data_IF_154830749115
#
_entry.id   IF_154830749115
#
_cell.length_a   1.000
_cell.length_b   1.000
_cell.length_c   1.000
_cell.angle_alpha   90.00
_cell.angle_beta   90.00
_cell.angle_gamma   90.00
#
_symmetry.space_group_name_H-M   'P 1'
#
loop_
_entity.id
_entity.type
_entity.pdbx_description
1 polymer ?
#
# COMPACT_ATOMS: atom_id res chain seq x y z
N UNK A 1 -11.04 19.00 -29.56
CA UNK A 1 -11.45 19.11 -28.36
C UNK A 1 -11.35 18.25 -27.22
N UNK A 2 -10.28 18.65 -26.37
CA UNK A 2 -9.86 17.67 -25.54
C UNK A 2 -10.52 17.56 -24.20
N UNK A 3 -11.05 16.69 -23.56
CA UNK A 3 -11.55 16.12 -22.22
C UNK A 3 -10.58 16.35 -21.59
N UNK A 4 -10.51 17.24 -20.75
CA UNK A 4 -9.56 17.51 -19.73
C UNK A 4 -9.92 16.10 -18.59
N UNK A 5 -9.38 15.21 -18.69
CA UNK A 5 -9.55 14.47 -17.67
C UNK A 5 -8.81 14.83 -16.04
N UNK A 6 -9.82 15.48 -15.09
CA UNK A 6 -9.09 15.79 -14.01
C UNK A 6 -8.68 15.17 -12.96
N UNK A 7 -7.79 15.16 -12.94
CA UNK A 7 -6.42 14.81 -11.89
C UNK A 7 -7.37 14.67 -10.78
N UNK A 8 -7.65 13.34 -10.37
CA UNK A 8 -8.25 12.99 -9.18
C UNK A 8 -6.94 12.99 -8.16
N UNK A 9 -6.27 13.75 -7.16
CA UNK A 9 -5.65 13.33 -6.16
C UNK A 9 -5.74 12.46 -5.34
N UNK A 10 -5.71 11.37 -5.26
CA UNK A 10 -6.39 10.20 -4.69
C UNK A 10 -5.47 10.41 -3.82
N UNK A 11 -5.65 10.99 -2.80
CA UNK A 11 -5.09 10.97 -1.38
C UNK A 11 -4.65 9.63 -0.70
N UNK A 12 -3.38 8.89 -0.61
CA UNK A 12 -2.96 7.79 -0.29
C UNK A 12 -3.44 7.64 0.90
N UNK A 13 -4.37 6.54 1.70
CA UNK A 13 -4.52 6.87 2.87
C UNK A 13 -4.10 5.44 3.52
N UNK A 14 -3.15 4.96 2.93
CA UNK A 14 -2.08 3.53 4.03
C UNK A 14 -0.94 4.23 4.23
N UNK A 15 -0.06 3.77 5.34
CA UNK A 15 1.09 4.50 5.91
C UNK A 15 2.11 3.52 5.97
N UNK A 16 1.79 2.40 5.26
CA UNK A 16 2.84 1.41 5.30
C UNK A 16 2.64 -0.26 5.09
N UNK A 17 3.33 -1.33 4.97
CA UNK A 17 2.91 -2.54 4.36
C UNK A 17 2.17 -3.33 5.85
N UNK A 18 2.39 -2.68 7.03
CA UNK A 18 1.19 -3.22 7.93
C UNK A 18 0.18 -2.91 7.83
N UNK A 19 -0.33 -1.88 6.91
CA UNK A 19 -1.69 -1.44 6.91
C UNK A 19 -2.38 -2.55 5.53
N UNK A 20 -1.29 -2.49 4.25
CA UNK A 20 -1.77 -3.45 3.83
C UNK A 20 -2.02 -4.62 3.97
N UNK A 21 -1.50 -4.89 5.57
CA UNK A 21 -1.38 -6.59 6.01
C UNK A 21 -2.91 -6.53 6.19
N UNK A 22 -3.27 -5.41 7.35
CA UNK A 22 -4.35 -5.72 8.05
C UNK A 22 -5.70 -5.11 6.96
N UNK A 23 -5.52 -4.72 5.65
CA UNK A 23 -6.60 -4.86 5.12
C UNK A 23 -6.64 -6.24 4.28
N UNK A 24 -6.28 -7.15 4.54
CA UNK A 24 -5.82 -8.56 4.20
C UNK A 24 -5.16 -8.30 2.46
N UNK A 25 -4.38 -7.69 2.02
CA UNK A 25 -3.00 -7.61 0.85
C UNK A 25 -2.44 -8.21 1.02
N UNK A 26 -2.00 -9.53 0.59
CA UNK A 26 -0.90 -10.64 0.49
C UNK A 26 0.37 -9.54 0.28
N UNK A 27 1.52 -9.42 0.58
CA UNK A 27 2.82 -8.88 0.01
C UNK A 27 3.49 -10.37 -0.34
N UNK A 28 3.80 -10.52 -2.01
CA UNK A 28 4.63 -11.67 -2.07
C UNK A 28 5.86 -10.51 -3.19
N UNK A 29 7.12 -11.86 -3.53
CA UNK A 29 8.19 -11.25 -3.95
C UNK A 29 7.76 -11.68 -5.76
N UNK A 30 7.84 -10.69 -6.86
CA UNK A 30 7.69 -11.42 -7.68
C UNK A 30 8.83 -12.11 -8.42
N UNK A 31 9.44 -12.02 -7.86
CA UNK A 31 10.72 -13.25 -8.26
C UNK A 31 12.06 -12.48 -9.14
N UNK A 32 12.20 -11.18 -9.83
CA UNK A 32 12.52 -10.88 -9.96
C UNK A 32 13.37 -9.73 -9.77
N UNK A 33 14.16 -8.87 -9.88
CA UNK A 33 14.89 -7.74 -9.54
C UNK A 33 14.47 -6.56 -10.41
N UNK A 34 14.00 -6.54 -10.89
CA UNK A 34 13.22 -5.55 -12.12
C UNK A 34 12.72 -4.50 -11.24
N UNK A 35 13.31 -3.33 -11.28
CA UNK A 35 12.27 -1.87 -10.40
C UNK A 35 10.62 -2.05 -11.19
N UNK A 36 10.88 -2.82 -12.42
CA UNK A 36 9.54 -2.24 -13.35
C UNK A 36 8.00 -3.32 -12.61
N UNK A 37 9.11 -4.14 -12.07
CA UNK A 37 7.84 -5.57 -11.31
C UNK A 37 6.92 -5.63 -10.53
N UNK A 38 6.20 -4.01 -10.79
CA UNK A 38 5.12 -4.01 -9.18
C UNK A 38 3.63 -4.09 -9.66
N UNK A 39 3.05 -4.82 -9.21
CA UNK A 39 1.60 -4.98 -9.85
C UNK A 39 0.75 -5.47 -8.65
N UNK A 40 -0.40 -5.08 -8.66
CA UNK A 40 -1.74 -5.70 -7.72
C UNK A 40 -2.84 -5.65 -8.39
N UNK A 41 -3.10 -7.43 -7.97
CA UNK A 41 -3.81 -8.24 -8.43
C UNK A 41 -4.86 -8.12 -7.58
N UNK A 42 -6.48 -7.88 -7.39
CA UNK A 42 -7.46 -8.02 -6.51
C UNK A 42 -8.68 -9.25 -7.45
N UNK A 43 -8.45 -9.96 -5.99
CA UNK A 43 -9.16 -11.63 -6.98
C UNK A 43 -10.14 -11.46 -5.70
N UNK A 44 -11.21 -12.09 -5.95
CA UNK A 44 -12.74 -12.42 -5.26
C UNK A 44 -11.71 -12.49 -3.60
N UNK A 45 -11.04 -13.54 -3.92
CA UNK A 45 -11.33 -13.94 -1.85
C UNK A 45 -10.03 -13.45 -1.15
N UNK A 46 -8.98 -12.66 -2.28
CA UNK A 46 -7.72 -12.41 -1.64
C UNK A 46 -6.94 -11.04 -2.81
N UNK A 47 -6.84 -10.07 -2.24
CA UNK A 47 -5.70 -9.23 -3.05
C UNK A 47 -4.47 -9.53 -2.43
N UNK A 48 -3.51 -9.41 -3.67
CA UNK A 48 -1.92 -9.27 -3.90
C UNK A 48 -1.12 -8.66 -4.60
N UNK A 49 -0.29 -7.72 -3.75
CA UNK A 49 0.90 -7.26 -3.91
C UNK A 49 2.12 -7.87 -4.53
N UNK A 50 2.86 -7.46 -5.39
CA UNK A 50 3.76 -8.29 -5.95
C UNK A 50 4.81 -7.15 -5.71
N UNK A 51 6.03 -7.18 -5.62
CA UNK A 51 7.23 -6.05 -5.57
C UNK A 51 8.39 -7.00 -5.65
N UNK A 52 9.57 -6.35 -6.42
CA UNK A 52 10.38 -7.33 -6.94
C UNK A 52 11.48 -7.09 -5.61
N UNK A 53 12.13 -8.31 -5.89
CA UNK A 53 13.48 -8.52 -5.17
C UNK A 53 14.72 -6.78 -5.10
N UNK A 54 14.67 -7.06 -3.52
CA UNK A 54 15.86 -5.81 -3.75
C UNK A 54 16.49 -6.57 -2.42
N UNK A 55 18.16 -5.75 -3.01
CA UNK A 55 18.97 -6.05 -1.77
C UNK A 55 19.38 -4.94 -1.30
N UNK A 56 19.47 -4.16 0.05
CA UNK A 56 20.22 -3.39 0.56
C UNK A 56 21.30 -3.59 1.18
N UNK A 57 22.08 -2.28 0.97
CA UNK A 57 23.91 -2.46 1.19
C UNK A 57 24.18 -1.40 1.53
N UNK A 58 24.95 -0.74 1.70
CA UNK A 58 25.89 0.58 1.76
C UNK A 58 26.32 1.51 0.76
N UNK A 59 25.69 0.49 -0.32
CA UNK A 59 26.09 1.40 -1.51
C UNK A 59 24.63 2.23 -2.03
N UNK A 60 23.66 1.39 -1.76
CA UNK A 60 22.19 1.46 -2.13
C UNK A 60 21.58 2.76 -1.90
N UNK A 61 21.65 3.31 -1.32
CA UNK A 61 21.68 4.94 -1.08
C UNK A 61 22.06 5.75 -2.51
N UNK A 62 23.04 5.63 -2.51
CA UNK A 62 24.27 6.21 -3.75
C UNK A 62 23.78 5.96 -5.19
N UNK A 63 23.23 4.91 -4.75
CA UNK A 63 23.14 4.14 -6.23
C UNK A 63 21.66 4.79 -7.16
N UNK A 64 20.52 4.57 -6.08
CA UNK A 64 19.39 5.21 -6.18
C UNK A 64 19.25 7.04 -6.44
N UNK A 65 20.57 7.28 -5.73
CA UNK A 65 20.30 8.72 -5.66
C UNK A 65 20.84 9.42 -7.41
N UNK A 66 22.24 8.33 -7.77
CA UNK A 66 22.36 8.72 -8.88
C UNK A 66 21.40 8.49 -10.21
N UNK A 67 20.96 7.03 -9.88
CA UNK A 67 20.03 6.51 -10.91
C UNK A 67 19.01 7.75 -10.85
N UNK A 68 18.48 8.13 -10.33
CA UNK A 68 17.58 9.52 -9.52
C UNK A 68 17.94 10.47 -10.73
N UNK A 69 18.97 11.20 -10.22
CA UNK A 69 19.64 12.51 -10.62
C UNK A 69 19.84 12.07 -12.30
N UNK A 70 20.04 11.12 -12.63
CA UNK A 70 20.21 10.52 -14.13
C UNK A 70 18.64 10.60 -15.11
N UNK A 71 18.00 10.07 -14.27
CA UNK A 71 16.26 10.53 -15.01
C UNK A 71 15.76 11.83 -14.56
N UNK A 72 16.48 12.84 -13.68
CA UNK A 72 16.40 14.05 -13.51
C UNK A 72 16.67 14.71 -15.13
N UNK A 73 17.90 14.38 -15.28
CA UNK A 73 18.24 14.91 -16.47
C UNK A 73 17.74 15.83 -17.53
N UNK A 74 16.95 16.89 -18.12
CA UNK A 74 16.87 17.10 -19.28
C UNK A 74 16.55 17.02 -20.64
N UNK A 75 17.74 16.08 -20.96
CA UNK A 75 18.00 15.80 -22.11
C UNK A 75 18.08 14.54 -22.79
N UNK A 76 17.53 13.80 -21.18
CA UNK A 76 17.32 12.53 -21.22
C UNK A 76 15.86 11.76 -21.14
N UNK A 77 14.74 11.36 -22.77
CA UNK A 77 14.00 10.76 -22.26
C UNK A 77 13.56 9.40 -20.88
N UNK A 78 12.77 9.79 -19.96
CA UNK A 78 12.81 9.00 -19.25
C UNK A 78 11.67 8.69 -19.00
N UNK A 79 11.05 7.22 -18.05
CA UNK A 79 9.59 6.91 -17.82
C UNK A 79 10.08 7.25 -16.44
N UNK A 80 10.81 7.72 -15.92
CA UNK A 80 10.84 7.90 -13.87
C UNK A 80 10.85 6.64 -13.65
N UNK A 81 11.11 5.56 -13.74
CA UNK A 81 10.86 4.10 -13.48
C UNK A 81 11.44 3.96 -11.86
N UNK A 82 12.96 4.87 -12.04
CA UNK A 82 13.68 4.55 -10.98
C UNK A 82 13.19 5.39 -9.59
N UNK A 83 12.70 6.62 -9.71
CA UNK A 83 11.95 7.49 -8.76
C UNK A 83 10.88 7.09 -8.48
N UNK A 84 10.07 6.64 -9.20
CA UNK A 84 8.89 6.00 -9.33
C UNK A 84 8.46 4.50 -8.10
N UNK A 85 10.08 3.98 -8.11
CA UNK A 85 10.15 2.52 -7.52
C UNK A 85 10.56 3.31 -6.33
N UNK A 86 11.29 3.70 -6.13
CA UNK A 86 12.16 4.58 -4.91
C UNK A 86 10.99 5.30 -3.84
N UNK A 87 9.94 5.94 -4.50
CA UNK A 87 9.16 6.30 -3.78
C UNK A 87 7.63 5.53 -3.48
N UNK A 88 7.31 4.11 -4.05
CA UNK A 88 6.53 3.00 -3.97
C UNK A 88 7.09 2.23 -2.64
N UNK A 89 8.65 1.70 -2.71
CA UNK A 89 9.27 1.55 -1.57
C UNK A 89 9.07 2.22 -0.12
N UNK A 90 9.41 3.29 -0.21
CA UNK A 90 9.33 4.10 0.89
C UNK A 90 7.65 4.17 1.45
N UNK A 91 6.78 3.98 0.88
CA UNK A 91 5.77 4.20 1.02
C UNK A 91 5.33 2.59 1.89
N UNK A 92 6.29 1.81 1.93
CA UNK A 92 5.93 0.32 2.13
C UNK A 92 6.68 0.15 3.60
N UNK A 93 7.75 1.28 3.69
CA UNK A 93 8.84 0.91 4.86
C UNK A 93 8.71 2.53 5.58
N UNK A 94 7.88 2.47 6.65
CA UNK A 94 8.34 3.57 7.55
C UNK A 94 9.13 2.98 8.85
N UNK A 95 8.86 2.14 9.48
CA UNK A 95 9.56 1.33 10.69
C UNK A 95 10.21 -0.27 10.22
N UNK A 96 11.22 -0.20 11.20
CA UNK A 96 12.37 -1.62 11.22
C UNK A 96 11.00 -3.13 10.71
N UNK A 97 9.60 -3.05 11.40
CA UNK A 97 8.70 -4.19 11.37
C UNK A 97 8.40 -4.40 10.50
N UNK A 98 8.63 -3.40 9.52
CA UNK A 98 8.01 -3.33 8.04
C UNK A 98 8.99 -3.74 7.24
N UNK A 99 10.27 -3.20 6.86
CA UNK A 99 11.20 -4.49 6.71
C UNK A 99 11.20 -6.32 7.23
N UNK A 100 11.12 -6.25 8.46
CA UNK A 100 11.17 -7.19 8.78
C UNK A 100 10.10 -8.11 7.97
N UNK A 101 9.24 -7.37 7.73
CA UNK A 101 7.54 -8.14 7.17
C UNK A 101 8.60 -8.37 5.66
N UNK A 102 9.12 -7.55 5.04
CA UNK A 102 9.66 -7.48 3.16
C UNK A 102 10.31 -8.64 3.23
N UNK A 103 11.25 -9.03 4.13
CA UNK A 103 12.43 -9.85 4.42
C UNK A 103 11.50 -11.28 4.71
N UNK A 104 10.91 -11.13 5.42
CA UNK A 104 9.84 -12.59 6.09
C UNK A 104 9.37 -13.17 4.58
N UNK A 105 8.73 -12.42 3.54
CA UNK A 105 8.23 -12.65 1.43
C UNK A 105 9.01 -12.96 1.52
N UNK A 106 10.68 -12.87 1.19
CA UNK A 106 11.66 -12.59 0.21
C UNK A 106 11.68 -11.55 -0.54
N UNK A 107 10.78 -10.04 -0.33
CA UNK A 107 11.28 -8.87 -1.17
C UNK A 107 12.08 -8.53 -1.13
N UNK A 108 12.69 -8.55 0.65
CA UNK A 108 13.58 -7.59 0.92
C UNK A 108 15.30 -8.34 1.18
N UNK A 109 16.44 -8.63 0.78
CA UNK A 109 17.73 -8.80 1.76
C UNK A 109 18.13 -7.89 1.93
N UNK A 110 18.72 -8.02 3.43
CA UNK A 110 19.45 -7.02 3.87
C UNK A 110 20.64 -7.29 4.34
N UNK A 111 21.81 -6.52 3.31
CA UNK A 111 23.14 -6.77 3.31
C UNK A 111 23.44 -5.12 3.87
N UNK A 112 22.78 -4.60 4.69
CA UNK A 112 23.44 -2.90 5.73
C UNK A 112 23.54 -2.96 6.61
N UNK A 113 22.61 -3.97 7.36
CA UNK A 113 22.95 -4.23 9.07
C UNK A 113 21.73 -4.72 9.45
N UNK A 114 21.06 -4.20 10.41
CA UNK A 114 19.65 -3.87 10.83
C UNK A 114 18.93 -3.49 10.40
N UNK A 115 17.31 -4.17 10.63
CA UNK A 115 16.39 -3.46 10.21
C UNK A 115 16.56 -2.08 10.10
N UNK A 116 16.32 -1.08 11.40
CA UNK A 116 16.58 0.38 11.66
C UNK A 116 17.53 0.88 10.64
N UNK A 117 18.43 0.32 10.01
CA UNK A 117 19.47 1.08 9.25
C UNK A 117 18.76 1.39 7.74
N UNK A 118 17.87 0.27 7.57
CA UNK A 118 16.97 -0.25 6.38
C UNK A 118 16.12 0.79 6.44
N UNK A 119 15.01 0.88 7.26
CA UNK A 119 14.17 1.62 7.50
C UNK A 119 14.31 3.30 7.39
N UNK A 120 15.83 3.61 8.29
CA UNK A 120 15.99 4.97 7.77
C UNK A 120 16.45 5.14 6.81
N UNK A 121 17.40 4.34 5.96
CA UNK A 121 17.68 4.55 4.59
C UNK A 121 16.31 5.03 3.33
N UNK A 122 15.38 4.52 3.21
CA UNK A 122 13.92 4.63 2.84
C UNK A 122 13.42 5.94 3.40
N UNK A 123 13.22 6.36 4.50
CA UNK A 123 13.07 7.60 4.90
C UNK A 123 13.64 8.86 4.83
N UNK A 124 15.09 8.74 4.31
CA UNK A 124 16.09 9.43 3.87
C UNK A 124 15.53 9.70 2.55
N UNK A 125 15.06 8.86 1.64
CA UNK A 125 15.22 8.79 0.38
C UNK A 125 13.98 9.43 0.04
N UNK A 126 12.85 9.47 0.98
CA UNK A 126 11.85 10.12 0.69
C UNK A 126 11.64 11.79 0.88
N UNK A 127 12.30 11.88 2.05
CA UNK A 127 12.73 13.22 2.06
C UNK A 127 13.32 14.24 1.24
N UNK A 128 14.15 13.67 0.25
CA UNK A 128 15.28 13.95 -0.68
C UNK A 128 14.65 14.10 -2.23
N UNK A 129 13.46 13.12 -2.55
CA UNK A 129 12.82 12.74 -3.44
C UNK A 129 11.56 13.38 -3.92
N UNK A 130 11.37 14.67 -4.33
CA UNK A 130 10.21 15.31 -4.45
C UNK A 130 9.55 15.19 -5.92
N UNK A 131 9.44 14.40 -6.23
CA UNK A 131 8.53 13.98 -7.71
C UNK A 131 7.47 13.64 -7.65
N UNK A 132 6.61 14.19 -8.68
CA UNK A 132 5.17 13.98 -8.86
C UNK A 132 5.06 12.77 -10.24
N UNK A 133 5.06 11.41 -9.60
CA UNK A 133 5.63 10.45 -10.29
C UNK A 133 4.47 9.57 -10.61
N UNK A 134 4.41 9.06 -11.86
CA UNK A 134 2.72 8.49 -12.59
C UNK A 134 2.99 6.95 -12.62
N UNK A 135 3.80 6.30 -12.28
CA UNK A 135 4.26 5.21 -13.20
C UNK A 135 3.73 4.17 -12.11
N UNK A 136 3.61 4.36 -11.25
CA UNK A 136 2.73 3.50 -10.04
C UNK A 136 1.64 3.71 -9.52
N UNK A 137 0.96 4.85 -10.48
CA UNK A 137 0.12 5.77 -9.80
C UNK A 137 -1.72 5.09 -10.00
N UNK A 138 -1.05 3.87 -11.49
CA UNK A 138 -2.80 2.85 -11.11
C UNK A 138 -2.44 1.98 -9.97
N UNK A 139 -1.46 1.63 -9.88
CA UNK A 139 -1.17 0.53 -9.04
C UNK A 139 -0.99 0.99 -7.31
N UNK A 140 -1.01 2.20 -7.24
CA UNK A 140 -1.49 2.75 -5.95
C UNK A 140 -2.62 2.85 -5.81
N UNK A 141 -3.68 3.58 -7.00
CA UNK A 141 -5.07 3.71 -6.77
C UNK A 141 -5.63 2.75 -6.58
N UNK A 142 -5.03 1.49 -7.01
CA UNK A 142 -6.05 0.23 -6.79
C UNK A 142 -5.82 -0.22 -6.00
N UNK A 143 -4.72 -0.34 -4.84
CA UNK A 143 -4.43 -0.62 -3.45
C UNK A 143 -5.22 0.45 -2.76
N UNK A 144 -5.46 1.67 -3.06
CA UNK A 144 -5.70 2.56 -1.95
C UNK A 144 -7.58 2.13 -2.11
N UNK A 145 -8.11 2.46 -3.42
CA UNK A 145 -9.36 1.90 -2.98
C UNK A 145 -9.75 0.45 -2.51
N UNK A 146 -9.03 -0.61 -2.69
CA UNK A 146 -8.86 -1.42 -1.70
C UNK A 146 -8.57 -1.33 -0.39
N UNK A 147 -7.69 -0.52 0.13
CA UNK A 147 -7.35 -0.23 1.55
C UNK A 147 -8.89 0.45 2.01
N UNK A 148 -9.38 1.29 1.27
CA UNK A 148 -10.55 2.26 1.70
C UNK A 148 -11.77 1.31 1.91
N UNK A 149 -12.25 0.72 0.43
CA UNK A 149 -13.44 -0.48 0.64
C UNK A 149 -13.10 -1.37 2.01
N UNK A 150 -11.73 -1.87 2.30
CA UNK A 150 -11.66 -2.90 3.59
C UNK A 150 -12.20 -2.13 5.16
N UNK A 151 -11.24 -0.79 4.55
CA UNK A 151 -11.94 -0.21 6.28
C UNK A 151 -13.00 0.32 6.60
N UNK A 152 -13.90 0.88 5.09
CA UNK A 152 -15.50 1.08 5.46
C UNK A 152 -16.26 0.13 6.45
N UNK A 153 -15.97 -1.52 5.46
CA UNK A 153 -16.53 -2.63 5.71
C UNK A 153 -15.99 -2.69 7.13
N UNK A 154 -15.10 -2.79 7.76
CA UNK A 154 -14.53 -2.75 9.31
C UNK A 154 -15.41 -2.01 10.18
N UNK A 155 -15.62 -0.63 9.85
CA UNK A 155 -16.15 0.10 10.39
C UNK A 155 -17.45 0.00 10.66
N UNK A 156 -18.31 -0.16 9.80
CA UNK A 156 -19.42 -0.37 9.57
C UNK A 156 -19.52 -1.57 10.12
N UNK A 157 -18.79 -2.54 10.35
CA UNK A 157 -19.20 -4.07 10.96
C UNK A 157 -18.85 -3.84 12.24
N UNK A 158 -17.72 -3.10 12.89
CA UNK A 158 -17.58 -2.58 14.21
C UNK A 158 -18.75 -1.87 14.89
N UNK A 159 -18.99 -1.00 14.39
CA UNK A 159 -20.54 -0.48 14.47
C UNK A 159 -21.66 -1.34 14.83
N UNK A 160 -22.12 -2.04 13.79
CA UNK A 160 -23.07 -3.46 13.64
C UNK A 160 -23.28 -4.37 15.11
N UNK A 161 -21.72 -4.78 15.44
CA UNK A 161 -21.45 -5.70 16.41
C UNK A 161 -21.62 -4.96 17.77
N UNK A 162 -21.09 -3.53 18.16
CA UNK A 162 -21.06 -2.02 18.97
C UNK A 162 -22.66 -2.24 19.46
N UNK A 163 -23.82 -1.92 18.36
CA UNK A 163 -25.03 -1.79 18.21
C UNK A 163 -26.01 -2.91 18.87
N UNK A 164 -25.21 -4.36 17.95
CA UNK A 164 -26.30 -5.76 18.77
C UNK A 164 -25.97 -6.13 19.82
N UNK A 165 -24.73 -5.90 20.39
CA UNK A 165 -24.25 -6.03 21.81
C UNK A 165 -25.28 -5.11 22.75
N UNK A 166 -25.48 -3.87 22.15
CA UNK A 166 -26.55 -2.99 22.72
C UNK A 166 -27.99 -3.57 22.81
N UNK A 167 -28.49 -3.99 21.76
CA UNK A 167 -29.27 -4.19 21.77
C UNK A 167 -29.80 -5.60 22.42
N UNK A 168 -28.53 -6.22 22.76
CA UNK A 168 -28.95 -7.52 23.26
C UNK A 168 -29.02 -7.22 24.72
N UNK A 169 -28.77 -6.13 25.43
CA UNK A 169 -28.47 -5.59 26.59
C UNK A 169 -30.34 -5.29 26.85
N UNK A 170 -31.12 -4.69 25.93
CA UNK A 170 -32.38 -3.90 26.11
C UNK A 170 -33.14 -4.95 26.14
N UNK A 171 -32.95 -6.47 25.02
CA UNK A 171 -34.08 -7.79 25.24
C UNK A 171 -35.15 -7.23 24.40
N UNK A 172 -34.99 -6.78 23.24
CA UNK A 172 -36.11 -6.15 22.69
C UNK A 172 -36.63 -7.13 21.33
N UNK A 173 -37.65 -7.09 21.30
CA UNK A 173 -39.02 -7.95 20.74
C UNK A 173 -37.91 -8.59 19.15
N UNK A 174 -38.13 -9.64 19.04
CA UNK A 174 -37.90 -10.45 17.93
C UNK A 174 -37.73 -10.16 16.37
N UNK A 175 -38.97 -9.53 16.20
CA UNK A 175 -39.43 -8.82 15.21
C UNK A 175 -38.36 -7.35 14.45
N UNK A 176 -37.55 -6.62 15.20
CA UNK A 176 -36.79 -5.75 15.31
C UNK A 176 -35.34 -5.98 15.14
N UNK A 177 -34.96 -7.34 15.89
CA UNK A 177 -33.49 -7.72 14.79
C UNK A 177 -33.53 -8.53 13.77
N UNK A 178 -34.82 -8.80 12.90
CA UNK A 178 -35.15 -9.30 11.73
C UNK A 178 -35.10 -8.31 11.09
N UNK A 179 -35.64 -7.36 10.73
CA UNK A 179 -35.09 -6.28 9.83
C UNK A 179 -33.79 -5.74 10.01
N UNK A 180 -33.19 -5.68 10.84
CA UNK A 180 -31.79 -5.04 11.46
C UNK A 180 -31.06 -5.88 10.45
N UNK A 181 -31.08 -7.48 10.54
CA UNK A 181 -30.30 -8.08 10.17
C UNK A 181 -30.10 -7.69 8.67
N UNK A 182 -31.21 -7.58 7.87
CA UNK A 182 -31.09 -7.22 6.80
C UNK A 182 -30.14 -6.01 6.11
N UNK A 183 -30.77 -4.88 6.98
CA UNK A 183 -29.88 -3.61 7.01
C UNK A 183 -28.41 -3.75 7.59
N UNK A 184 -27.39 -4.54 8.34
CA UNK A 184 -26.35 -4.44 8.62
C UNK A 184 -25.91 -5.35 7.24
N UNK A 185 -26.43 -6.58 6.84
CA UNK A 185 -26.45 -6.99 5.27
C UNK A 185 -26.59 -6.55 4.34
N UNK A 186 -26.90 -5.49 3.77
CA UNK A 186 -26.75 -4.23 2.98
C UNK A 186 -25.61 -3.07 3.54
N UNK A 187 -25.25 -3.26 4.44
CA UNK A 187 -23.90 -2.16 4.92
C UNK A 187 -22.78 -2.30 4.46
N UNK A 188 -22.81 -3.96 4.63
CA UNK A 188 -21.41 -5.20 4.50
C UNK A 188 -21.12 -5.30 3.37
N UNK A 189 -22.48 -5.51 2.16
CA UNK A 189 -21.86 -5.48 0.76
C UNK A 189 -22.18 -4.81 -0.05
N UNK A 190 -22.21 -3.38 0.19
CA UNK A 190 -21.97 -2.37 -0.93
C UNK A 190 -21.09 -1.59 -0.98
#
# INVERSE_FOLDING_TARGET
>A
MNQGQKKENTEITFRNIKDLRAAGIKLKSSGTRSPLDIAFFEGWFAAKLTVPEIIVNGSTTAILFNLTAYEMCPDFENDYGISSFAIFMDSLIDHPEDVKELRSKGVLLNCLGSDEEVANLFNIISTDIVLDVERYEKVRNKINKHYRNKYKTLDSAGYCHLFQQSLDLYCLPSCLYRTYSHFCSNIVYH
#
